data_IF_194576371276
#
_entry.id   IF_194576371276
#
_cell.length_a   1.000
_cell.length_b   1.000
_cell.length_c   1.000
_cell.angle_alpha   90.00
_cell.angle_beta   90.00
_cell.angle_gamma   90.00
#
_symmetry.space_group_name_H-M   'P 1'
#
loop_
_entity.id
_entity.type
_entity.pdbx_description
1 polymer ?
#
# COMPACT_ATOMS: atom_id res chain seq x y z
N UNK A 1 -2.84 -20.41 7.31
CA UNK A 1 -1.09 -20.39 7.79
C UNK A 1 -1.00 -18.51 8.52
N UNK A 2 -0.50 -18.67 9.11
CA UNK A 2 -0.39 -17.20 10.11
C UNK A 2 0.87 -16.82 9.03
N UNK A 3 0.63 -15.30 8.98
CA UNK A 3 1.79 -14.26 8.46
C UNK A 3 2.74 -13.99 9.23
N UNK A 4 3.63 -14.81 8.42
CA UNK A 4 4.63 -14.53 9.66
C UNK A 4 5.68 -13.07 9.34
N UNK A 5 5.06 -12.31 10.17
CA UNK A 5 5.15 -10.34 10.26
C UNK A 5 6.68 -10.28 10.78
N UNK A 6 7.56 -11.12 11.25
CA UNK A 6 9.28 -10.83 11.59
C UNK A 6 9.74 -11.59 10.70
N UNK A 7 9.35 -11.65 9.96
CA UNK A 7 10.68 -12.37 8.78
C UNK A 7 10.88 -10.46 7.96
N UNK A 8 11.87 -10.67 7.29
CA UNK A 8 12.31 -9.50 6.52
C UNK A 8 11.45 -9.49 5.47
N UNK A 9 10.86 -10.30 4.68
CA UNK A 9 10.15 -10.25 3.64
C UNK A 9 8.79 -10.02 4.58
N UNK A 10 8.47 -10.72 5.21
CA UNK A 10 7.20 -9.92 5.82
C UNK A 10 7.00 -8.87 6.25
N UNK A 11 7.93 -7.95 6.51
CA UNK A 11 8.27 -6.45 7.10
C UNK A 11 8.20 -5.60 5.85
N UNK A 12 8.82 -6.33 4.42
CA UNK A 12 8.80 -5.72 2.79
C UNK A 12 7.17 -5.51 2.93
N UNK A 13 6.66 -6.36 2.90
CA UNK A 13 5.03 -6.66 2.54
C UNK A 13 4.56 -5.46 2.81
N UNK A 14 4.52 -5.30 4.74
CA UNK A 14 3.86 -4.49 5.67
C UNK A 14 4.33 -2.87 5.14
N UNK A 15 5.36 -2.92 4.85
CA UNK A 15 5.73 -1.30 4.57
C UNK A 15 5.25 -0.94 3.46
N UNK A 16 5.03 -1.83 2.27
CA UNK A 16 4.55 -1.69 0.84
C UNK A 16 3.19 -1.52 0.81
N UNK A 17 2.33 -2.47 1.42
CA UNK A 17 0.75 -2.24 1.77
C UNK A 17 0.66 -1.09 2.58
N UNK A 18 1.22 -0.53 3.06
CA UNK A 18 1.29 1.05 3.97
C UNK A 18 1.07 2.27 2.79
N UNK A 19 1.61 1.91 1.72
CA UNK A 19 1.57 2.88 0.66
C UNK A 19 3.10 3.36 0.56
N UNK A 20 3.86 2.75 1.03
CA UNK A 20 5.04 3.37 0.90
C UNK A 20 6.02 3.26 -0.61
N UNK A 21 6.87 3.99 -0.76
CA UNK A 21 7.94 3.73 -1.56
C UNK A 21 9.09 3.04 -1.20
N UNK A 22 10.01 1.88 -1.32
CA UNK A 22 11.11 1.27 -1.01
C UNK A 22 12.27 0.57 -1.84
N UNK A 23 13.53 1.40 -1.55
CA UNK A 23 14.61 1.10 -2.23
C UNK A 23 15.23 -0.03 -2.27
N UNK A 24 16.37 -0.14 -2.98
CA UNK A 24 17.67 -1.37 -2.38
C UNK A 24 17.97 -0.81 -1.25
N UNK A 25 17.94 0.71 -0.46
CA UNK A 25 18.92 0.69 0.49
C UNK A 25 17.94 0.87 1.57
N UNK A 26 16.53 1.32 1.13
CA UNK A 26 15.85 1.38 2.42
C UNK A 26 15.61 -0.16 2.48
N UNK A 27 15.90 -1.50 1.78
CA UNK A 27 15.55 -2.34 2.46
C UNK A 27 16.83 -2.55 3.34
N UNK A 28 17.85 -2.27 2.90
CA UNK A 28 19.28 -3.00 3.54
C UNK A 28 19.19 -1.99 5.11
N UNK A 29 18.35 -0.81 5.21
CA UNK A 29 19.00 -0.10 6.20
C UNK A 29 17.65 -0.13 7.09
N UNK A 30 16.67 -0.72 6.92
CA UNK A 30 15.58 -0.67 7.24
C UNK A 30 15.31 -2.11 7.65
N UNK A 31 15.38 -3.00 7.32
CA UNK A 31 15.29 -4.51 6.95
C UNK A 31 16.50 -5.61 7.09
N UNK A 32 17.32 -4.80 6.81
CA UNK A 32 18.81 -5.70 7.11
C UNK A 32 18.40 -6.53 5.63
N UNK A 33 17.54 -6.18 4.55
CA UNK A 33 17.62 -7.30 3.38
C UNK A 33 18.10 -6.63 2.28
N UNK A 34 18.92 -7.71 1.67
CA UNK A 34 20.13 -7.35 0.61
C UNK A 34 19.25 -7.93 -0.94
N UNK A 35 17.90 -8.90 -0.47
CA UNK A 35 17.99 -8.94 -1.79
C UNK A 35 16.50 -8.76 -2.51
N UNK A 36 15.99 -7.43 -2.31
CA UNK A 36 14.89 -6.73 -2.61
C UNK A 36 14.54 -7.37 -4.03
N UNK A 37 15.24 -6.97 -5.02
CA UNK A 37 14.35 -7.92 -6.43
C UNK A 37 14.01 -8.74 -5.97
N UNK A 38 14.37 -9.93 -5.68
CA UNK A 38 14.02 -11.13 -5.40
C UNK A 38 13.00 -11.17 -4.51
N UNK A 39 12.73 -10.53 -3.60
CA UNK A 39 11.66 -10.38 -2.43
C UNK A 39 10.37 -9.87 -3.16
N UNK A 40 10.35 -8.88 -3.74
CA UNK A 40 9.25 -8.25 -4.91
C UNK A 40 8.85 -9.06 -5.96
N UNK A 41 9.85 -9.91 -6.82
CA UNK A 41 9.20 -11.18 -7.34
C UNK A 41 8.51 -12.10 -6.42
N UNK A 42 9.08 -12.64 -5.41
CA UNK A 42 8.68 -13.51 -4.30
C UNK A 42 7.06 -12.94 -3.95
N UNK A 43 7.08 -11.76 -3.92
CA UNK A 43 5.32 -11.25 -3.17
C UNK A 43 4.71 -11.37 -4.59
N UNK A 44 5.54 -10.63 -6.15
CA UNK A 44 4.07 -10.70 -6.66
C UNK A 44 3.75 -12.17 -7.19
N UNK A 45 4.81 -12.93 -7.19
CA UNK A 45 4.32 -14.57 -7.25
C UNK A 45 3.57 -15.24 -6.37
N UNK A 46 3.54 -15.15 -5.20
CA UNK A 46 3.47 -15.88 -4.14
C UNK A 46 1.81 -15.22 -3.06
N UNK A 47 1.47 -13.64 -3.51
CA UNK A 47 0.80 -12.95 -2.99
C UNK A 47 -0.23 -12.22 -4.02
N UNK A 48 0.53 -12.68 -5.57
CA UNK A 48 -0.49 -12.00 -6.65
C UNK A 48 -0.36 -10.34 -6.26
N UNK A 49 0.76 -9.65 -5.56
CA UNK A 49 1.15 -7.95 -5.50
C UNK A 49 1.50 -7.65 -6.38
N UNK A 50 0.79 -6.36 -6.83
CA UNK A 50 1.13 -6.03 -8.28
C UNK A 50 2.02 -4.57 -7.84
N UNK A 51 3.28 -5.05 -7.93
CA UNK A 51 4.42 -3.93 -7.82
C UNK A 51 5.70 -3.79 -8.64
N UNK A 52 5.19 -2.05 -8.85
CA UNK A 52 5.95 -1.21 -9.59
C UNK A 52 7.12 -0.99 -9.71
N UNK A 53 7.47 -0.68 -10.48
CA UNK A 53 9.47 -0.58 -10.21
C UNK A 53 9.83 0.87 -11.14
N UNK A 54 10.88 1.50 -10.65
CA UNK A 54 11.20 2.51 -11.64
C UNK A 54 12.68 3.18 -11.12
N UNK A 55 13.33 2.94 -12.41
CA UNK A 55 15.13 3.22 -11.97
C UNK A 55 15.28 4.82 -11.82
N UNK A 56 15.96 4.99 -10.45
CA UNK A 56 15.97 6.40 -10.47
C UNK A 56 17.69 6.67 -10.62
N UNK A 57 17.85 7.77 -11.13
CA UNK A 57 19.42 7.90 -11.32
C UNK A 57 20.11 9.47 -10.77
N UNK A 58 20.90 9.43 -10.21
CA UNK A 58 21.87 10.38 -9.05
C UNK A 58 22.82 11.66 -10.26
N UNK A 59 22.43 12.42 -9.79
CA UNK A 59 23.80 12.81 -10.49
C UNK A 59 25.07 12.59 -10.48
N UNK A 60 25.56 11.47 -8.82
CA UNK A 60 26.74 11.29 -9.04
C UNK A 60 27.06 9.81 -10.32
N UNK A 61 25.51 9.58 -10.73
CA UNK A 61 26.05 8.51 -11.40
C UNK A 61 25.03 6.88 -10.86
N UNK A 62 24.92 7.46 -9.46
CA UNK A 62 24.71 6.09 -9.05
C UNK A 62 23.13 5.71 -9.47
N UNK A 63 22.95 4.44 -9.82
CA UNK A 63 21.44 4.45 -10.21
C UNK A 63 21.02 3.35 -8.99
N UNK A 64 19.35 3.37 -8.68
CA UNK A 64 18.99 2.27 -8.31
C UNK A 64 17.11 2.23 -7.89
N UNK A 65 16.82 1.10 -8.43
CA UNK A 65 15.44 0.68 -8.52
C UNK A 65 14.47 1.17 -7.16
N UNK A 66 13.09 1.97 -7.72
CA UNK A 66 12.03 2.18 -6.36
C UNK A 66 11.60 1.33 -6.95
N UNK A 67 10.40 0.68 -5.92
CA UNK A 67 9.47 -0.13 -5.75
C UNK A 67 8.16 0.30 -5.08
N UNK A 68 7.00 0.24 -5.42
CA UNK A 68 5.75 0.23 -5.01
C UNK A 68 4.57 -0.78 -5.20
N UNK A 69 3.94 -0.79 -4.67
CA UNK A 69 2.61 -1.70 -4.59
C UNK A 69 1.61 -0.79 -5.28
N UNK A 70 0.92 -1.12 -6.25
CA UNK A 70 0.10 -0.81 -7.00
C UNK A 70 -1.47 -1.04 -6.45
N UNK A 71 -2.60 -0.02 -6.73
CA UNK A 71 -3.79 -0.75 -6.61
C UNK A 71 -4.13 -1.39 -8.02
N UNK A 72 -5.24 -2.24 -7.60
CA UNK A 72 -5.80 -3.09 -8.74
C UNK A 72 -6.89 -2.24 -9.37
N UNK A 73 -6.53 -1.39 -10.77
CA UNK A 73 -7.28 -0.31 -11.70
C UNK A 73 -8.59 -0.22 -11.10
N UNK A 74 -8.95 -1.68 -11.18
CA UNK A 74 -10.89 -2.31 -11.36
C UNK A 74 -11.25 -1.32 -10.04
N UNK A 75 -10.66 -1.84 -8.58
CA UNK A 75 -10.97 -1.80 -7.68
C UNK A 75 -10.69 -0.64 -7.40
N UNK A 76 -9.23 0.33 -7.68
CA UNK A 76 -9.44 1.78 -7.45
C UNK A 76 -10.79 2.52 -8.10
N UNK A 77 -11.19 2.22 -9.53
CA UNK A 77 -11.97 2.92 -10.09
C UNK A 77 -13.10 2.87 -9.14
N UNK A 78 -13.71 1.50 -8.71
CA UNK A 78 -14.81 1.11 -7.74
C UNK A 78 -14.83 2.04 -6.59
N UNK A 79 -13.60 1.93 -5.81
CA UNK A 79 -13.48 2.83 -4.45
C UNK A 79 -13.50 4.66 -4.56
N UNK A 80 -12.83 4.65 -6.09
CA UNK A 80 -13.34 6.51 -6.27
C UNK A 80 -14.83 6.92 -6.45
N UNK A 81 -15.42 6.01 -7.40
CA UNK A 81 -17.00 5.92 -7.22
C UNK A 81 -17.81 6.22 -5.90
N UNK A 82 -17.46 5.25 -5.26
CA UNK A 82 -17.56 5.15 -4.04
C UNK A 82 -17.72 6.46 -3.27
N UNK A 83 -16.78 6.80 -3.02
CA UNK A 83 -16.19 8.02 -2.55
C UNK A 83 -16.92 9.56 -2.66
N UNK A 84 -16.69 9.49 -4.23
CA UNK A 84 -17.57 10.35 -5.11
C UNK A 84 -18.95 10.75 -4.84
N UNK A 85 -19.83 9.37 -4.32
CA UNK A 85 -21.30 9.54 -4.09
C UNK A 85 -20.96 10.34 -2.57
N UNK A 86 -20.08 10.48 -1.96
CA UNK A 86 -20.35 10.96 -0.29
C UNK A 86 -20.37 9.89 0.64
N UNK A 87 -19.74 8.92 0.12
CA UNK A 87 -19.59 7.52 0.80
C UNK A 87 -18.60 7.28 2.05
N UNK A 88 -17.74 6.78 3.48
CA UNK A 88 -17.03 6.46 3.84
C UNK A 88 -16.93 5.38 3.66
N UNK A 89 -15.65 4.55 3.75
CA UNK A 89 -14.95 3.86 3.50
C UNK A 89 -13.81 3.21 4.43
N UNK A 90 -13.84 2.42 5.61
CA UNK A 90 -12.71 1.63 6.49
C UNK A 90 -12.41 0.53 5.87
N UNK A 91 -11.03 0.02 6.32
CA UNK A 91 -10.40 -1.24 5.72
C UNK A 91 -11.65 -2.48 5.54
N UNK A 92 -12.13 -1.98 7.32
CA UNK A 92 -12.99 -3.41 6.95
C UNK A 92 -13.76 -3.37 5.95
N UNK A 93 -14.73 -2.47 5.80
CA UNK A 93 -15.14 -2.26 4.69
C UNK A 93 -15.22 -2.71 3.14
N UNK A 94 -13.75 -1.90 2.78
CA UNK A 94 -12.99 -1.81 1.43
C UNK A 94 -12.81 -3.51 1.63
N UNK A 95 -12.30 -4.07 2.08
CA UNK A 95 -11.95 -5.62 2.35
C UNK A 95 -13.34 -6.65 1.77
N UNK A 96 -14.43 -6.47 2.80
CA UNK A 96 -15.59 -7.03 2.34
C UNK A 96 -16.76 -6.30 1.51
N UNK A 97 -16.54 -5.75 0.30
CA UNK A 97 -17.32 -4.85 -0.21
C UNK A 97 -16.81 -5.11 -1.69
N UNK A 98 -15.38 -4.46 -1.40
CA UNK A 98 -14.66 -4.46 -2.71
C UNK A 98 -13.19 -5.48 -2.58
N UNK A 99 -13.26 -6.14 -2.00
CA UNK A 99 -12.21 -7.44 -1.87
C UNK A 99 -10.74 -6.62 -1.80
N UNK A 100 -10.52 -5.30 -1.13
CA UNK A 100 -9.62 -4.79 -1.12
C UNK A 100 -8.60 -5.33 0.27
N UNK A 101 -7.38 -5.37 0.14
CA UNK A 101 -6.58 -5.84 1.15
C UNK A 101 -5.85 -4.56 1.57
N UNK A 102 -5.54 -3.70 0.90
CA UNK A 102 -4.61 -2.45 0.67
C UNK A 102 -4.97 -1.48 0.52
N UNK A 103 -6.14 -0.48 0.90
CA UNK A 103 -7.08 0.73 0.93
C UNK A 103 -6.23 1.76 0.87
N UNK A 104 -4.94 1.45 1.84
CA UNK A 104 -3.77 2.77 1.94
C UNK A 104 -3.19 2.94 0.92
N UNK A 105 -3.09 2.29 -0.06
CA UNK A 105 -2.16 2.18 -1.54
C UNK A 105 -3.41 2.92 -2.44
N UNK A 106 -5.05 2.47 -2.06
CA UNK A 106 -5.53 2.91 -2.80
C UNK A 106 -5.95 4.35 -2.66
N UNK A 107 -5.91 4.64 -1.35
CA UNK A 107 -6.32 6.30 -1.02
C UNK A 107 -5.09 7.05 -1.68
N UNK A 108 -3.84 6.58 -1.25
CA UNK A 108 -2.55 7.50 -1.78
C UNK A 108 -2.95 7.37 -3.06
N UNK A 109 -3.05 6.34 -4.21
CA UNK A 109 -2.89 7.01 -5.50
C UNK A 109 -4.26 7.97 -5.59
N UNK A 110 -5.53 7.71 -5.41
CA UNK A 110 -6.71 8.61 -5.53
C UNK A 110 -6.20 10.13 -4.80
N UNK A 111 -5.49 10.20 -3.90
CA UNK A 111 -5.03 11.74 -3.52
C UNK A 111 -3.97 12.17 -4.61
N UNK A 112 -3.37 11.53 -5.25
CA UNK A 112 -2.00 11.66 -6.27
C UNK A 112 -2.78 12.22 -7.61
N UNK A 113 -4.47 11.75 -7.53
CA UNK A 113 -4.91 12.08 -8.96
C UNK A 113 -5.94 13.64 -8.43
N UNK A 114 -5.16 13.83 -7.51
CA UNK A 114 -5.66 15.18 -6.69
C UNK A 114 -7.16 15.00 -5.96
N UNK A 115 -7.49 13.97 -5.19
CA UNK A 115 -8.72 14.17 -4.85
C UNK A 115 -8.57 14.17 -3.20
N UNK A 116 -9.11 15.00 -2.65
CA UNK A 116 -8.91 15.55 -1.51
C UNK A 116 -9.68 14.44 -0.43
N UNK A 117 -8.98 13.36 0.15
CA UNK A 117 -9.46 12.36 0.80
C UNK A 117 -8.79 12.77 2.29
N UNK A 118 -9.80 12.52 3.12
CA UNK A 118 -9.79 12.81 4.76
C UNK A 118 -9.43 11.54 5.33
N UNK A 119 -8.16 11.15 6.34
CA UNK A 119 -8.66 10.42 7.01
C UNK A 119 -8.73 10.36 8.37
N UNK A 120 -9.74 10.04 8.87
CA UNK A 120 -10.34 10.26 10.35
C UNK A 120 -10.49 8.93 11.28
N UNK A 121 -9.79 9.10 12.38
CA UNK A 121 -10.12 8.33 13.39
C UNK A 121 -11.16 8.13 14.20
N UNK A 122 -11.96 6.30 14.12
CA UNK A 122 -13.25 6.51 14.98
C UNK A 122 -13.07 5.79 16.61
N UNK A 123 -13.04 6.31 17.20
CA UNK A 123 -12.87 5.86 18.40
C UNK A 123 -14.67 5.03 19.00
N UNK A 124 -15.06 3.86 19.04
CA UNK A 124 -15.88 3.35 18.69
C UNK A 124 -16.15 2.74 20.89
N UNK A 125 -17.50 3.28 21.19
CA UNK A 125 -17.25 2.61 22.66
C UNK A 125 -17.05 1.05 23.03
N UNK A 126 -17.09 0.74 21.86
CA UNK A 126 -16.57 -1.04 22.07
C UNK A 126 -16.03 -1.57 20.47
N UNK A 127 -14.67 -2.06 21.17
CA UNK A 127 -13.55 -2.35 20.00
C UNK A 127 -12.72 -1.64 19.70
N UNK A 128 -11.97 -2.13 18.89
CA UNK A 128 -10.57 -1.21 18.31
C UNK A 128 -10.94 0.05 17.35
N UNK A 129 -9.98 1.29 17.52
CA UNK A 129 -10.23 1.91 16.77
C UNK A 129 -9.99 1.65 15.67
N UNK A 130 -10.17 2.43 14.49
CA UNK A 130 -10.22 2.72 12.71
C UNK A 130 -9.90 3.44 12.20
N UNK A 131 -10.08 3.55 11.44
CA UNK A 131 -9.59 4.77 10.39
C UNK A 131 -10.81 4.72 9.19
N UNK A 132 -11.05 5.94 8.96
CA UNK A 132 -12.51 5.74 8.22
C UNK A 132 -11.81 6.89 7.30
N UNK A 133 -12.29 6.80 6.01
CA UNK A 133 -11.53 7.79 4.65
C UNK A 133 -12.84 8.34 3.67
N UNK A 134 -12.71 9.65 3.67
CA UNK A 134 -14.47 10.34 3.09
C UNK A 134 -13.55 10.93 2.45
N UNK A 135 -14.61 12.06 1.30
CA UNK A 135 -13.91 12.95 0.08
C UNK A 135 -14.42 14.04 0.76
N UNK A 136 -13.48 15.15 0.88
CA UNK A 136 -14.02 16.62 1.19
C UNK A 136 -14.70 16.73 0.71
#
# INVERSE_FOLDING_TARGET
MSKNLNTKIGKVRAFLEEGNTLTSWDAINMFDYTRLAAGVKYLEDNYGLVIERKMVYEDDGVKYAKYWLCADPKIKFEIKDFLLRGNRITEKSAKEVFDCDHIKVVINELREEGMNIICETVHPLCGKKFNRYYLK
#
